data_IF_809343560960
#
_entry.id   IF_809343560960
#
_cell.length_a   1.000
_cell.length_b   1.000
_cell.length_c   1.000
_cell.angle_alpha   90.00
_cell.angle_beta   90.00
_cell.angle_gamma   90.00
#
_symmetry.space_group_name_H-M   'P 1'
#
loop_
_entity.id
_entity.type
_entity.pdbx_description
1 polymer ?
#
# COMPACT_ATOMS: atom_id res chain seq x y z
N UNK A 1 -74.93 -13.33 -46.93
CA UNK A 1 -74.29 -12.36 -47.60
C UNK A 1 -72.73 -12.69 -46.78
N UNK A 2 -72.00 -13.19 -48.19
CA UNK A 2 -70.54 -13.21 -48.22
C UNK A 2 -69.84 -13.82 -46.53
N UNK A 3 -69.17 -14.52 -47.07
CA UNK A 3 -68.53 -15.86 -47.55
C UNK A 3 -66.81 -15.60 -47.30
N UNK A 4 -66.29 -16.77 -46.62
CA UNK A 4 -64.72 -17.34 -46.05
C UNK A 4 -63.55 -16.73 -47.21
N UNK A 5 -62.49 -16.45 -46.07
CA UNK A 5 -61.11 -17.12 -46.91
C UNK A 5 -60.29 -17.56 -46.31
N UNK A 6 -60.18 -18.71 -46.00
CA UNK A 6 -58.76 -19.91 -46.00
C UNK A 6 -57.50 -18.92 -47.03
N UNK A 7 -56.49 -19.04 -47.23
CA UNK A 7 -55.46 -20.13 -47.29
C UNK A 7 -53.74 -19.25 -47.31
N UNK A 8 -53.32 -20.72 -47.07
CA UNK A 8 -51.45 -19.79 -46.93
C UNK A 8 -50.79 -19.24 -48.23
N UNK A 9 -49.74 -19.12 -48.01
CA UNK A 9 -48.52 -19.04 -49.34
C UNK A 9 -47.17 -18.95 -48.10
N UNK A 10 -45.98 -20.01 -48.46
CA UNK A 10 -45.38 -19.70 -47.95
C UNK A 10 -44.28 -19.28 -48.19
N UNK A 11 -42.74 -18.90 -47.37
CA UNK A 11 -41.52 -18.92 -47.25
C UNK A 11 -40.57 -18.16 -48.81
N UNK A 12 -39.62 -17.02 -47.74
CA UNK A 12 -38.34 -17.29 -48.13
C UNK A 12 -37.88 -16.37 -46.82
N UNK A 13 -36.82 -16.50 -46.98
CA UNK A 13 -35.49 -15.97 -45.29
C UNK A 13 -35.00 -15.20 -46.16
N UNK A 14 -34.39 -14.00 -46.08
CA UNK A 14 -33.24 -13.56 -45.64
C UNK A 14 -32.91 -12.90 -44.08
N UNK A 15 -31.67 -13.79 -43.53
CA UNK A 15 -31.43 -13.34 -42.44
C UNK A 15 -30.24 -12.05 -41.92
N UNK A 16 -31.00 -10.91 -40.44
CA UNK A 16 -30.04 -9.98 -40.50
C UNK A 16 -30.24 -9.98 -38.84
N UNK A 17 -29.54 -10.89 -38.19
CA UNK A 17 -28.98 -10.97 -36.74
C UNK A 17 -29.31 -9.64 -35.73
N UNK A 18 -30.04 -9.39 -35.14
CA UNK A 18 -29.65 -8.13 -34.39
C UNK A 18 -29.62 -8.63 -32.81
N UNK A 19 -28.26 -9.09 -32.71
CA UNK A 19 -27.92 -9.16 -30.84
C UNK A 19 -28.25 -7.81 -30.14
N UNK A 20 -29.26 -7.66 -29.49
CA UNK A 20 -29.82 -6.52 -28.19
C UNK A 20 -28.90 -7.23 -27.44
N UNK A 21 -27.69 -6.98 -27.18
CA UNK A 21 -26.53 -7.56 -26.22
C UNK A 21 -27.27 -6.71 -24.64
N UNK A 22 -28.24 -7.35 -23.99
CA UNK A 22 -28.21 -7.38 -22.70
C UNK A 22 -27.15 -6.91 -21.84
N UNK A 23 -26.33 -5.78 -21.57
CA UNK A 23 -24.94 -5.76 -20.77
C UNK A 23 -25.42 -5.74 -19.04
N UNK A 24 -26.00 -6.93 -18.67
CA UNK A 24 -26.25 -6.76 -17.47
C UNK A 24 -24.80 -6.76 -16.71
N UNK A 25 -24.49 -5.46 -16.23
CA UNK A 25 -23.44 -5.07 -15.30
C UNK A 25 -23.45 -5.99 -13.83
N UNK A 26 -22.81 -7.20 -14.02
CA UNK A 26 -22.94 -7.53 -12.79
C UNK A 26 -21.77 -7.55 -12.49
N UNK A 27 -21.55 -6.92 -11.52
CA UNK A 27 -19.82 -6.74 -10.49
C UNK A 27 -19.52 -8.05 -9.47
N UNK A 28 -19.04 -9.43 -10.40
CA UNK A 28 -18.93 -10.32 -9.49
C UNK A 28 -17.37 -10.53 -10.02
N UNK A 29 -16.44 -10.65 -9.03
CA UNK A 29 -15.28 -10.70 -9.02
C UNK A 29 -15.17 -12.58 -9.31
N UNK A 30 -14.66 -13.17 -9.82
CA UNK A 30 -14.71 -14.49 -9.90
C UNK A 30 -13.53 -15.06 -8.72
N UNK A 31 -14.01 -15.77 -8.09
CA UNK A 31 -13.27 -16.78 -6.86
C UNK A 31 -13.10 -18.32 -8.17
N UNK A 32 -11.79 -18.42 -8.16
CA UNK A 32 -11.46 -19.49 -8.90
C UNK A 32 -12.98 -21.12 -8.78
N UNK A 33 -13.49 -20.90 -8.52
CA UNK A 33 -14.66 -22.56 -7.93
C UNK A 33 -15.30 -21.90 -8.00
N UNK A 34 -16.76 -22.20 -8.99
CA UNK A 34 -18.15 -21.63 -9.12
C UNK A 34 -19.04 -21.53 -8.35
N UNK A 35 -18.81 -20.76 -7.11
CA UNK A 35 -20.37 -20.73 -6.82
C UNK A 35 -20.29 -19.21 -7.03
N UNK A 36 -21.53 -18.41 -7.37
CA UNK A 36 -22.19 -17.33 -7.30
C UNK A 36 -22.66 -16.90 -6.25
N UNK A 37 -21.33 -16.05 -5.51
CA UNK A 37 -21.61 -15.62 -3.45
C UNK A 37 -22.60 -14.59 -4.28
N UNK A 38 -23.65 -15.36 -3.52
CA UNK A 38 -25.19 -14.52 -3.50
C UNK A 38 -24.40 -13.24 -2.33
N UNK A 39 -24.73 -11.99 -2.75
CA UNK A 39 -24.37 -10.98 -2.37
C UNK A 39 -25.11 -10.92 -0.68
N UNK A 40 -25.01 -10.82 0.37
CA UNK A 40 -25.10 -11.10 1.87
C UNK A 40 -25.17 -9.51 2.17
N UNK A 41 -26.24 -9.56 3.38
CA UNK A 41 -26.27 -8.16 4.01
C UNK A 41 -24.77 -8.11 4.73
N UNK A 42 -24.31 -7.31 4.78
CA UNK A 42 -23.08 -6.59 5.30
C UNK A 42 -23.28 -5.15 6.01
N UNK A 43 -22.70 -5.34 7.05
CA UNK A 43 -22.07 -3.93 7.74
C UNK A 43 -21.02 -3.36 6.86
N UNK A 44 -20.83 -2.19 6.53
CA UNK A 44 -19.51 -1.26 6.32
C UNK A 44 -19.06 -0.45 6.78
N UNK A 45 -17.98 -0.63 7.13
CA UNK A 45 -17.28 1.10 7.97
C UNK A 45 -16.28 1.42 6.94
N UNK A 46 -16.53 2.97 6.59
CA UNK A 46 -15.48 3.13 5.32
C UNK A 46 -14.31 4.34 6.21
N UNK A 47 -13.30 4.05 5.94
CA UNK A 47 -12.59 5.29 6.95
C UNK A 47 -11.60 6.12 5.73
N UNK A 48 -11.39 6.85 5.27
CA UNK A 48 -10.37 7.60 4.51
C UNK A 48 -10.05 9.29 5.36
N UNK A 49 -9.11 10.15 4.79
CA UNK A 49 -8.48 11.24 4.84
C UNK A 49 -8.43 12.06 3.36
N UNK A 50 -9.49 12.97 3.41
CA UNK A 50 -8.91 13.57 2.03
C UNK A 50 -8.56 15.22 2.89
N UNK A 51 -7.27 15.35 2.04
CA UNK A 51 -6.79 16.17 3.11
C UNK A 51 -4.99 16.23 2.30
N UNK A 52 -4.23 17.22 3.25
CA UNK A 52 -3.00 16.68 3.59
C UNK A 52 -2.07 15.83 3.94
N UNK A 53 -1.30 14.79 3.89
CA UNK A 53 -0.97 13.87 4.27
C UNK A 53 -1.47 12.21 3.66
N UNK A 54 -1.85 12.87 2.19
CA UNK A 54 -2.78 11.51 1.93
C UNK A 54 -2.95 11.94 0.38
N UNK A 55 -2.46 11.30 -0.43
CA UNK A 55 -3.21 11.06 -2.26
C UNK A 55 -4.68 11.83 -2.11
N UNK A 56 -5.00 12.46 -2.83
CA UNK A 56 -6.34 12.52 -3.23
C UNK A 56 -7.21 11.63 -3.56
N UNK A 57 -8.48 11.35 -3.29
CA UNK A 57 -9.52 10.05 -4.09
C UNK A 57 -9.73 10.42 -5.71
N UNK A 58 -9.15 10.32 -6.34
CA UNK A 58 -9.73 10.40 -7.76
C UNK A 58 -11.14 9.51 -8.04
N UNK A 59 -10.71 8.49 -7.93
CA UNK A 59 -12.08 7.46 -8.21
C UNK A 59 -12.64 6.90 -7.09
N UNK A 60 -13.95 7.31 -6.66
CA UNK A 60 -14.88 7.46 -5.56
C UNK A 60 -15.33 5.86 -5.93
N UNK A 61 -16.05 5.76 -7.04
CA UNK A 61 -16.65 4.50 -7.63
C UNK A 61 -15.72 3.33 -7.17
N UNK A 62 -14.37 3.53 -7.49
CA UNK A 62 -14.08 2.18 -7.79
C UNK A 62 -13.34 1.67 -6.42
N UNK A 63 -13.32 2.92 -5.01
CA UNK A 63 -13.40 2.71 -3.72
C UNK A 63 -14.56 1.99 -3.18
N UNK A 64 -15.70 2.23 -4.11
CA UNK A 64 -17.01 1.44 -2.75
C UNK A 64 -17.41 0.37 -3.99
N UNK A 65 -16.15 -0.45 -4.78
CA UNK A 65 -16.96 -1.14 -5.73
C UNK A 65 -17.56 -2.87 -4.73
N UNK A 66 -16.50 -2.64 -3.26
CA UNK A 66 -16.61 -3.71 -2.23
C UNK A 66 -17.88 -3.65 -1.13
N UNK A 67 -18.62 -2.39 -1.59
CA UNK A 67 -19.66 -2.05 -0.47
C UNK A 67 -20.64 -2.95 -1.25
N UNK A 68 -21.70 -3.46 -0.47
CA UNK A 68 -22.52 -4.03 -0.50
C UNK A 68 -23.78 -3.22 -0.20
N UNK A 69 -24.85 -3.37 -0.91
CA UNK A 69 -26.02 -2.87 -0.84
C UNK A 69 -27.35 -3.38 -0.42
N UNK A 70 -26.77 -5.13 -0.29
CA UNK A 70 -27.86 -5.57 -0.21
C UNK A 70 -28.94 -6.03 1.23
N UNK A 71 -30.33 -5.96 1.00
CA UNK A 71 -31.19 -5.63 1.95
C UNK A 71 -30.73 -5.87 3.34
N UNK A 72 -31.23 -5.15 4.41
CA UNK A 72 -30.37 -5.77 5.98
C UNK A 72 -29.15 -5.39 5.95
N UNK A 73 -28.23 -5.29 5.19
CA UNK A 73 -26.71 -4.44 5.52
C UNK A 73 -26.65 -2.62 5.64
N UNK A 74 -25.82 -2.11 6.16
CA UNK A 74 -25.36 -0.89 5.98
C UNK A 74 -24.23 -0.26 5.78
N UNK A 75 -23.96 1.21 4.85
CA UNK A 75 -22.39 1.66 4.96
C UNK A 75 -22.78 3.05 5.40
N UNK A 76 -21.27 3.21 5.94
CA UNK A 76 -20.87 4.88 6.76
C UNK A 76 -19.58 4.63 5.96
N UNK A 77 -19.44 5.97 6.31
CA UNK A 77 -17.98 7.01 6.14
C UNK A 77 -17.41 7.19 7.74
N UNK A 78 -16.18 7.27 7.55
CA UNK A 78 -15.51 8.12 9.10
C UNK A 78 -14.23 9.04 8.40
N UNK A 79 -14.41 10.44 8.37
CA UNK A 79 -13.45 11.11 8.01
C UNK A 79 -11.91 10.94 9.17
N UNK A 80 -11.06 10.66 8.91
CA UNK A 80 -9.79 10.34 10.02
C UNK A 80 -9.20 11.80 10.08
N UNK A 81 -9.34 12.79 10.26
CA UNK A 81 -8.79 13.84 10.35
C UNK A 81 -8.76 14.99 11.81
N UNK A 82 -8.04 15.55 12.40
CA UNK A 82 -8.05 15.60 14.04
C UNK A 82 -9.08 15.34 14.95
N UNK A 83 -9.93 15.35 14.35
CA UNK A 83 -11.21 14.96 15.49
C UNK A 83 -12.37 14.80 14.33
N UNK A 84 -12.06 12.86 14.38
CA UNK A 84 -12.62 12.38 13.49
C UNK A 84 -13.78 12.28 13.53
N UNK A 85 -15.08 12.54 12.62
CA UNK A 85 -16.79 12.48 12.10
C UNK A 85 -17.10 11.48 11.53
N UNK A 86 -18.11 11.12 11.24
CA UNK A 86 -19.06 10.30 11.21
C UNK A 86 -20.14 10.91 10.02
N UNK A 87 -20.25 10.33 9.09
CA UNK A 87 -21.01 10.32 7.41
C UNK A 87 -22.11 8.99 7.60
N UNK A 88 -22.96 9.18 8.09
CA UNK A 88 -23.93 7.89 8.15
C UNK A 88 -24.09 6.70 9.18
N UNK A 89 -24.46 5.92 9.52
CA UNK A 89 -24.71 4.66 8.57
C UNK A 89 -25.82 5.29 8.00
N UNK A 90 -25.93 4.48 6.25
CA UNK A 90 -26.99 4.65 5.59
C UNK A 90 -27.26 2.90 5.66
N UNK A 91 -28.57 2.84 5.95
CA UNK A 91 -29.07 1.40 6.25
C UNK A 91 -29.74 1.04 4.75
N UNK A 92 -29.74 -0.30 4.29
CA UNK A 92 -30.63 -0.48 3.21
C UNK A 92 -31.42 -1.23 3.61
N UNK A 93 -32.52 -1.02 4.42
CA UNK A 93 -33.16 -1.80 4.74
C UNK A 93 -34.68 -2.04 4.21
N UNK A 94 -34.68 -1.31 2.98
CA UNK A 94 -35.62 -1.15 1.64
C UNK A 94 -35.86 -2.60 0.51
N UNK A 95 -36.54 -3.36 0.74
CA UNK A 95 -37.22 -4.04 -0.37
C UNK A 95 -38.09 -4.15 -1.01
N UNK A 96 -37.90 -4.02 -2.17
CA UNK A 96 -38.96 -3.46 -3.48
C UNK A 96 -39.39 -4.45 -3.99
N UNK A 97 -41.32 -4.42 -4.52
CA UNK A 97 -41.52 -5.40 -5.03
C UNK A 97 -41.05 -6.29 -6.37
N UNK A 98 -40.22 -5.61 -7.07
CA UNK A 98 -39.46 -6.37 -7.83
C UNK A 98 -38.25 -5.63 -8.63
N UNK A 99 -37.21 -6.84 -8.77
CA UNK A 99 -36.03 -6.59 -8.81
C UNK A 99 -35.28 -5.19 -9.86
N UNK A 100 -36.54 -4.80 -10.65
CA UNK A 100 -36.03 -3.60 -11.66
C UNK A 100 -36.05 -2.34 -10.03
N UNK A 101 -37.29 -2.42 -9.79
CA UNK A 101 -37.05 -1.37 -8.38
C UNK A 101 -36.32 -1.73 -7.44
N UNK A 102 -35.63 -2.57 -6.96
CA UNK A 102 -34.94 -3.20 -5.98
C UNK A 102 -33.43 -2.58 -6.49
N UNK A 103 -33.32 -2.79 -7.85
CA UNK A 103 -31.82 -2.57 -8.18
C UNK A 103 -31.65 -0.58 -8.60
N UNK A 104 -33.19 0.04 -8.75
CA UNK A 104 -32.69 1.27 -8.83
C UNK A 104 -32.18 1.94 -7.37
N UNK A 105 -33.31 1.73 -6.59
CA UNK A 105 -33.07 1.78 -5.29
C UNK A 105 -31.53 1.72 -4.61
N UNK A 106 -31.01 0.60 -4.80
CA UNK A 106 -29.65 -0.11 -5.04
C UNK A 106 -28.44 1.18 -5.76
N UNK A 107 -28.99 1.00 -6.87
CA UNK A 107 -28.17 2.60 -7.89
C UNK A 107 -28.27 3.39 -6.86
N UNK A 108 -29.18 3.82 -6.01
CA UNK A 108 -29.15 5.25 -6.02
C UNK A 108 -28.83 5.36 -4.26
N UNK A 109 -28.65 4.59 -3.61
CA UNK A 109 -27.91 4.09 -2.44
C UNK A 109 -26.35 4.36 -2.83
N UNK A 110 -25.79 3.84 -3.50
CA UNK A 110 -24.35 3.90 -3.90
C UNK A 110 -23.85 5.35 -4.38
N UNK A 111 -25.23 5.74 -5.49
CA UNK A 111 -24.80 7.13 -5.13
C UNK A 111 -24.71 8.07 -4.26
N UNK A 112 -25.70 8.05 -3.77
CA UNK A 112 -25.65 8.63 -2.07
C UNK A 112 -23.91 8.62 -1.38
N UNK A 113 -23.93 7.05 -1.67
CA UNK A 113 -22.25 6.81 -0.90
C UNK A 113 -20.91 7.61 -1.71
N UNK A 114 -21.27 7.47 -2.98
CA UNK A 114 -20.07 7.96 -3.88
C UNK A 114 -20.10 9.41 -3.36
N UNK A 115 -21.28 10.24 -3.40
CA UNK A 115 -21.29 11.75 -2.89
C UNK A 115 -20.80 11.74 -1.57
N UNK A 116 -21.07 11.17 -0.56
CA UNK A 116 -21.11 11.16 0.55
C UNK A 116 -19.16 11.23 0.64
N UNK A 117 -18.34 10.63 -0.17
CA UNK A 117 -17.29 9.86 -0.23
C UNK A 117 -16.28 11.22 -0.72
N UNK A 118 -16.55 11.55 -2.30
CA UNK A 118 -16.50 12.70 -2.87
C UNK A 118 -16.40 14.12 -1.69
N UNK A 119 -17.30 14.17 -1.09
CA UNK A 119 -17.35 15.37 -0.49
C UNK A 119 -16.88 15.61 1.08
N UNK A 120 -16.25 14.34 1.68
CA UNK A 120 -15.68 14.02 2.66
C UNK A 120 -14.27 14.67 2.84
N UNK A 121 -14.15 15.87 2.81
CA UNK A 121 -13.23 16.78 2.95
C UNK A 121 -12.78 17.13 4.89
N UNK A 122 -11.57 16.85 4.95
CA UNK A 122 -10.47 16.69 6.33
C UNK A 122 -10.60 18.37 6.32
N UNK A 123 -11.21 18.80 7.49
CA UNK A 123 -11.35 20.03 8.26
C UNK A 123 -10.51 20.66 9.64
N UNK A 124 -10.40 19.46 10.39
CA UNK A 124 -9.55 19.64 11.20
C UNK A 124 -8.31 19.47 11.03
N UNK A 125 -7.01 20.16 11.24
CA UNK A 125 -5.57 19.78 11.42
C UNK A 125 -5.35 18.24 11.78
N UNK A 126 -4.54 18.30 11.41
CA UNK A 126 -3.64 16.58 11.80
C UNK A 126 -4.60 15.13 11.35
N UNK A 127 -4.34 13.94 11.56
CA UNK A 127 -5.05 13.01 11.01
C UNK A 127 -4.87 12.16 12.88
N UNK A 128 -5.73 11.71 12.35
CA UNK A 128 -6.52 10.40 14.38
C UNK A 128 -6.91 9.06 13.76
N UNK A 129 -6.42 8.70 12.95
CA UNK A 129 -6.63 7.20 12.42
C UNK A 129 -7.19 6.33 13.83
N UNK A 130 -6.51 6.16 14.98
CA UNK A 130 -6.86 5.76 15.73
C UNK A 130 -8.73 5.95 16.18
N UNK A 131 -8.77 7.02 16.85
CA UNK A 131 -10.23 7.68 16.97
C UNK A 131 -11.43 7.15 16.08
N UNK A 132 -11.02 7.67 14.69
CA UNK A 132 -11.39 6.84 13.77
C UNK A 132 -12.01 5.43 13.64
N UNK A 133 -11.24 4.67 13.73
CA UNK A 133 -11.31 3.44 14.18
C UNK A 133 -12.29 2.83 15.05
N UNK A 134 -12.27 3.76 16.06
CA UNK A 134 -12.75 3.18 17.43
C UNK A 134 -14.75 4.33 16.81
N UNK A 135 -14.51 5.32 15.71
CA UNK A 135 -15.69 5.48 15.57
C UNK A 135 -16.61 4.72 14.41
N UNK A 136 -15.83 4.12 13.60
CA UNK A 136 -16.08 2.96 13.02
C UNK A 136 -16.28 1.71 13.37
N UNK A 137 -16.08 0.93 14.50
CA UNK A 137 -15.95 0.17 15.22
C UNK A 137 -17.62 0.40 16.08
N UNK A 138 -17.95 1.61 16.32
CA UNK A 138 -18.84 1.95 17.52
C UNK A 138 -20.24 1.63 15.99
N UNK A 139 -19.91 2.13 14.79
CA UNK A 139 -20.87 1.83 13.41
C UNK A 139 -21.14 0.42 13.20
N UNK A 140 -20.26 -0.33 12.99
CA UNK A 140 -20.61 -1.57 12.76
C UNK A 140 -21.49 -2.20 13.81
N UNK A 141 -20.93 -2.32 15.36
CA UNK A 141 -21.78 -2.36 16.57
C UNK A 141 -23.42 -2.32 16.27
N UNK A 142 -23.39 -0.82 16.16
CA UNK A 142 -25.03 -0.42 16.08
C UNK A 142 -25.50 -1.48 14.26
N UNK A 143 -24.70 -1.44 13.32
CA UNK A 143 -25.26 -2.95 12.56
C UNK A 143 -26.05 -4.05 12.90
N UNK A 144 -26.85 -4.28 12.31
CA UNK A 144 -27.97 -5.41 12.74
C UNK A 144 -27.33 -6.72 11.45
N UNK A 145 -26.14 -6.40 10.65
CA UNK A 145 -25.73 -7.90 9.41
C UNK A 145 -24.89 -8.17 10.67
N UNK A 146 -24.86 -9.78 10.04
CA UNK A 146 -23.90 -10.81 10.75
C UNK A 146 -22.10 -10.54 9.84
N UNK A 147 -22.67 -10.06 8.51
CA UNK A 147 -21.11 -9.48 8.16
C UNK A 147 -20.70 -8.39 8.35
N UNK A 148 -19.66 -7.91 8.93
CA UNK A 148 -19.20 -7.08 9.00
C UNK A 148 -17.54 -6.22 8.74
N UNK A 149 -17.29 -5.47 7.74
CA UNK A 149 -16.60 -4.79 6.96
C UNK A 149 -15.69 -3.56 7.37
N UNK A 150 -14.88 -3.88 7.83
CA UNK A 150 -13.75 -2.18 7.93
C UNK A 150 -13.03 -2.54 6.51
N UNK A 151 -13.45 -0.86 6.02
CA UNK A 151 -12.51 -0.65 4.98
C UNK A 151 -11.45 0.60 4.85
N UNK A 152 -10.40 0.76 5.19
CA UNK A 152 -9.69 2.00 5.46
C UNK A 152 -8.86 2.16 4.26
N UNK A 153 -8.81 3.42 3.81
CA UNK A 153 -7.45 4.46 2.85
C UNK A 153 -7.50 5.14 3.66
N UNK A 154 -5.47 4.82 3.80
CA UNK A 154 -5.00 5.84 4.89
C UNK A 154 -3.71 5.28 4.82
N UNK A 155 -2.67 6.46 5.19
CA UNK A 155 -1.29 6.26 5.26
C UNK A 155 -0.65 5.32 5.78
N UNK A 156 -1.30 4.86 7.24
CA UNK A 156 -1.15 4.59 8.46
C UNK A 156 -0.45 5.45 9.45
N UNK A 157 -0.18 7.00 8.98
CA UNK A 157 0.78 7.68 9.56
C UNK A 157 0.01 8.66 10.73
N UNK A 158 -0.36 8.00 12.11
CA UNK A 158 -0.94 9.15 12.76
C UNK A 158 -0.68 10.41 13.60
N UNK A 159 -1.11 11.60 13.56
CA UNK A 159 -0.42 12.62 13.83
C UNK A 159 -1.11 13.38 14.91
N UNK A 160 -2.87 13.45 15.24
CA UNK A 160 -3.26 13.61 16.25
C UNK A 160 -2.64 13.38 17.85
N UNK A 161 -2.43 14.30 18.50
CA UNK A 161 -1.59 14.77 19.75
C UNK A 161 -3.15 13.76 20.83
N UNK A 162 -4.63 13.76 20.50
CA UNK A 162 -5.17 13.32 21.29
C UNK A 162 -5.29 11.76 21.53
N UNK A 163 -4.76 10.98 20.19
CA UNK A 163 -4.25 9.55 20.58
C UNK A 163 -2.69 9.01 20.37
N UNK A 164 -2.36 9.24 19.23
CA UNK A 164 -0.48 8.65 18.88
C UNK A 164 0.11 9.75 18.32
N UNK A 165 0.46 10.45 18.61
CA UNK A 165 1.69 11.74 17.50
C UNK A 165 2.57 10.85 17.39
N UNK A 166 2.55 10.51 15.87
CA UNK A 166 4.13 9.68 15.52
C UNK A 166 5.27 10.74 15.04
N UNK A 167 4.79 11.56 14.59
CA UNK A 167 5.50 13.36 14.53
C UNK A 167 6.34 12.97 15.33
N UNK A 168 6.16 12.66 16.97
CA UNK A 168 6.85 13.14 18.16
C UNK A 168 7.33 11.86 18.67
N UNK A 169 7.79 10.75 17.71
CA UNK A 169 8.52 9.82 17.79
C UNK A 169 9.64 9.52 17.09
N UNK A 170 10.62 8.71 17.57
CA UNK A 170 11.58 8.03 17.25
C UNK A 170 10.88 6.77 16.37
N UNK A 171 10.42 6.85 15.53
CA UNK A 171 9.75 5.57 14.89
C UNK A 171 10.59 4.27 14.85
N UNK A 172 11.84 4.18 14.91
CA UNK A 172 12.69 2.93 14.08
C UNK A 172 13.10 2.38 15.26
N UNK A 173 13.34 3.48 16.54
CA UNK A 173 13.43 2.97 17.97
C UNK A 173 12.78 2.70 18.99
N UNK A 174 11.82 3.12 18.15
CA UNK A 174 9.82 2.74 19.46
C UNK A 174 9.51 1.41 19.07
N UNK A 175 9.12 0.92 20.09
CA UNK A 175 9.11 -0.79 20.59
C UNK A 175 7.28 -0.90 20.00
N UNK A 176 7.09 -1.19 18.91
CA UNK A 176 5.32 -1.15 18.43
C UNK A 176 4.36 -1.68 20.13
N UNK A 177 4.87 -3.07 20.36
CA UNK A 177 4.03 -3.00 21.08
C UNK A 177 3.67 -2.88 22.85
N UNK A 178 4.78 -1.88 23.32
CA UNK A 178 4.73 -0.64 24.34
C UNK A 178 4.19 0.11 23.57
N UNK A 179 3.76 0.88 22.95
CA UNK A 179 3.13 1.73 22.48
C UNK A 179 1.62 1.41 22.40
N UNK A 180 1.35 0.16 22.12
CA UNK A 180 0.11 -0.90 22.08
C UNK A 180 -0.35 -0.97 23.69
N UNK A 181 0.45 -1.14 24.43
CA UNK A 181 -0.03 -1.51 25.83
C UNK A 181 -0.47 -0.54 26.49
N UNK A 182 -0.04 1.01 26.01
CA UNK A 182 -0.37 2.39 26.45
C UNK A 182 -1.46 2.75 25.96
N UNK A 183 -1.92 2.32 24.46
CA UNK A 183 -3.15 2.66 23.56
C UNK A 183 -4.34 1.96 24.76
N UNK A 184 -4.05 0.28 24.67
CA UNK A 184 -4.88 -0.31 25.77
C UNK A 184 -5.27 0.10 27.08
N UNK A 185 -4.14 0.64 27.73
CA UNK A 185 -4.39 1.12 29.21
C UNK A 185 -5.47 2.55 28.94
N UNK A 186 -5.17 3.13 28.36
CA UNK A 186 -5.67 4.50 27.71
C UNK A 186 -7.03 3.77 27.23
N UNK A 187 -7.50 2.96 27.08
CA UNK A 187 -9.03 2.56 26.19
C UNK A 187 -8.81 2.69 25.14
N UNK A 188 -7.87 2.86 24.69
CA UNK A 188 -7.99 3.22 23.08
C UNK A 188 -8.38 2.05 21.90
N UNK A 189 -8.00 1.15 22.35
CA UNK A 189 -8.26 -0.29 21.37
C UNK A 189 -9.90 -0.60 21.00
N UNK A 190 -10.28 -0.15 20.54
CA UNK A 190 -11.65 -0.83 20.25
C UNK A 190 -11.93 -2.29 19.76
N UNK A 191 -13.02 -3.02 20.50
CA UNK A 191 -13.30 -4.78 19.88
C UNK A 191 -13.81 -4.32 18.90
N UNK A 192 -13.27 -5.56 17.76
CA UNK A 192 -13.47 -5.57 16.50
C UNK A 192 -13.66 -7.17 15.91
N UNK A 193 -13.87 -8.02 17.05
CA UNK A 193 -13.78 -9.28 16.89
C UNK A 193 -14.64 -10.01 15.46
N UNK A 194 -13.84 -10.27 14.97
CA UNK A 194 -14.47 -11.19 13.28
C UNK A 194 -15.12 -10.22 12.44
N UNK A 195 -14.32 -9.00 12.14
CA UNK A 195 -14.44 -7.86 11.14
C UNK A 195 -13.24 -8.42 10.64
N UNK A 196 -14.01 -8.23 9.18
CA UNK A 196 -12.26 -8.16 8.34
C UNK A 196 -12.45 -6.70 7.85
N UNK A 197 -10.85 -6.34 7.93
CA UNK A 197 -10.46 -5.51 7.58
C UNK A 197 -9.58 -5.20 6.28
N UNK A 198 -9.92 -4.31 5.56
CA UNK A 198 -9.26 -4.19 4.19
C UNK A 198 -8.82 -2.66 4.33
N UNK A 199 -7.15 -2.81 4.20
CA UNK A 199 -6.30 -1.51 4.41
C UNK A 199 -5.81 -1.40 3.31
N UNK A 200 -5.82 -0.17 2.36
CA UNK A 200 -5.46 0.66 1.28
C UNK A 200 -4.48 1.62 1.40
N UNK A 201 -3.16 1.65 0.85
CA UNK A 201 -2.84 2.98 1.25
C UNK A 201 -1.98 2.91 2.36
N UNK A 202 -1.37 1.94 3.09
CA UNK A 202 -0.72 2.38 3.80
C UNK A 202 1.18 2.36 3.56
N UNK A 203 1.35 3.50 3.78
CA UNK A 203 2.34 3.93 3.51
C UNK A 203 2.64 5.26 2.16
N UNK A 204 1.34 5.13 1.88
CA UNK A 204 1.14 6.42 0.66
C UNK A 204 0.83 7.61 1.23
N UNK A 205 1.41 8.73 1.06
CA UNK A 205 1.64 10.04 1.19
C UNK A 205 1.51 10.72 0.62
N UNK A 206 1.22 12.23 0.63
CA UNK A 206 1.15 13.18 -0.21
C UNK A 206 1.04 14.26 0.80
N UNK A 207 1.28 15.37 -0.14
CA UNK A 207 1.37 17.07 0.49
C UNK A 207 2.50 17.48 1.01
N UNK A 208 2.43 17.56 2.48
CA UNK A 208 3.78 18.18 3.26
C UNK A 208 4.08 17.09 4.10
N UNK A 209 3.32 16.07 3.88
CA UNK A 209 3.83 14.14 4.58
C UNK A 209 4.94 13.88 3.40
N UNK A 210 6.39 14.12 3.59
CA UNK A 210 7.24 14.01 2.69
C UNK A 210 7.20 12.05 2.82
N UNK A 211 8.11 11.34 1.12
CA UNK A 211 8.07 9.89 1.10
C UNK A 211 8.43 9.48 2.19
N UNK A 212 7.70 8.33 2.64
CA UNK A 212 8.42 7.38 4.32
C UNK A 212 9.30 6.46 3.67
N UNK A 213 10.28 6.22 4.69
CA UNK A 213 11.48 5.21 3.69
C UNK A 213 10.89 4.11 4.46
N UNK A 214 11.58 2.83 3.50
CA UNK A 214 11.19 1.20 3.89
C UNK A 214 10.92 0.66 5.01
N UNK A 215 12.03 1.52 5.59
CA UNK A 215 12.08 0.82 7.03
C UNK A 215 10.36 1.69 8.12
N UNK A 216 10.34 2.83 7.64
CA UNK A 216 9.01 3.62 8.53
C UNK A 216 7.78 2.88 7.86
N UNK A 217 7.58 2.64 6.61
CA UNK A 217 6.57 1.82 5.85
C UNK A 217 6.85 0.44 6.99
N UNK A 218 7.36 -0.19 7.05
CA UNK A 218 7.80 -1.69 7.81
C UNK A 218 6.94 -1.61 8.96
N UNK A 219 7.25 -0.10 9.88
CA UNK A 219 7.32 -0.10 11.28
C UNK A 219 5.68 0.02 10.83
N UNK A 220 5.20 1.07 10.19
CA UNK A 220 3.77 0.75 10.26
C UNK A 220 3.08 -0.07 10.08
N UNK A 221 3.31 -1.08 9.25
CA UNK A 221 2.56 -2.34 9.03
C UNK A 221 2.71 -3.19 9.81
N UNK A 222 3.95 -3.15 10.86
CA UNK A 222 4.24 -4.16 11.80
C UNK A 222 3.20 -3.41 13.62
N UNK A 223 2.90 -2.21 13.49
CA UNK A 223 1.81 -1.03 14.72
C UNK A 223 0.48 -1.64 14.39
N UNK A 224 0.35 -1.57 12.89
CA UNK A 224 -1.09 -1.77 12.73
C UNK A 224 -1.34 -3.02 12.43
N UNK A 225 -0.40 -4.29 12.04
CA UNK A 225 -1.02 -5.64 12.01
C UNK A 225 -1.42 -5.81 13.98
N UNK A 226 -0.32 -5.58 14.55
CA UNK A 226 -0.03 -5.52 15.94
C UNK A 226 -1.48 -5.36 16.56
N UNK A 227 -1.87 -3.76 16.16
CA UNK A 227 -3.15 -2.85 16.65
C UNK A 227 -4.64 -3.52 16.39
N UNK A 228 -4.95 -4.16 15.24
CA UNK A 228 -6.25 -5.33 14.52
C UNK A 228 -5.78 -6.64 15.75
N UNK A 229 -4.86 -7.26 15.41
CA UNK A 229 -4.07 -8.52 16.47
C UNK A 229 -4.91 -8.53 17.72
N UNK A 230 -5.09 -7.36 18.45
CA UNK A 230 -5.65 -6.91 19.82
C UNK A 230 -7.34 -6.95 19.53
N UNK A 231 -7.38 -5.82 18.18
CA UNK A 231 -8.98 -5.61 18.68
C UNK A 231 -9.44 -7.38 18.02
N UNK A 232 -8.94 -8.11 17.63
CA UNK A 232 -9.67 -9.22 17.45
C UNK A 232 -10.06 -9.55 15.72
N UNK A 233 -9.66 -8.31 15.38
CA UNK A 233 -9.77 -8.08 13.29
C UNK A 233 -8.94 -8.48 12.88
N UNK A 234 -9.55 -9.00 12.04
CA UNK A 234 -8.47 -9.48 10.68
C UNK A 234 -8.03 -8.55 9.61
N UNK A 235 -6.81 -8.19 9.67
CA UNK A 235 -6.11 -7.27 8.52
C UNK A 235 -5.67 -7.87 7.50
N UNK A 236 -6.42 -7.15 6.12
CA UNK A 236 -5.59 -7.27 5.12
C UNK A 236 -4.80 -6.01 4.83
N UNK A 237 -3.87 -6.18 4.38
CA UNK A 237 -2.46 -5.08 3.74
C UNK A 237 -2.88 -4.98 2.39
N UNK A 238 -3.47 -4.25 1.64
CA UNK A 238 -3.38 -4.23 0.14
C UNK A 238 -2.16 -3.41 -0.51
N UNK A 239 -1.58 -4.19 -1.67
CA UNK A 239 -0.30 -3.54 -2.37
C UNK A 239 -0.27 -2.31 -2.98
N UNK A 240 -1.67 -1.93 -3.32
CA UNK A 240 -2.44 -1.11 -4.49
C UNK A 240 -1.71 0.06 -4.20
N UNK A 241 -0.66 0.93 -5.28
CA UNK A 241 0.06 1.71 -4.59
C UNK A 241 -1.17 3.17 -5.05
N UNK A 242 -1.46 3.68 -4.06
CA UNK A 242 -2.49 4.91 -3.95
C UNK A 242 -1.31 6.13 -4.53
N UNK A 243 -1.44 6.70 -5.67
CA UNK A 243 -1.22 7.92 -6.21
C UNK A 243 -1.59 9.07 -6.30
N UNK A 244 -1.16 10.27 -6.40
CA UNK A 244 -1.72 11.46 -6.84
C UNK A 244 -1.10 12.51 -5.53
N UNK A 245 -1.30 13.80 -5.95
CA UNK A 245 -1.29 15.16 -5.17
C UNK A 245 -2.61 14.97 -3.80
N UNK A 246 -2.01 15.38 -3.09
CA UNK A 246 -2.81 15.66 -2.25
C UNK A 246 -4.10 16.63 -2.09
N UNK A 247 -5.54 16.70 -1.45
CA UNK A 247 -6.12 17.69 -1.35
C UNK A 247 -5.97 18.81 -0.95
N UNK A 248 -5.95 20.26 -1.87
CA UNK A 248 -5.29 21.62 -1.48
C UNK A 248 -7.29 22.23 -0.73
N UNK A 249 -7.04 21.64 0.67
CA UNK A 249 -8.46 22.07 1.02
C UNK A 249 -8.32 23.00 2.18
N UNK A 250 -6.53 23.56 2.44
CA UNK A 250 -5.94 23.86 3.84
C UNK A 250 -6.48 22.91 5.32
N UNK A 251 -6.57 21.99 5.05
CA UNK A 251 -6.21 20.85 6.20
C UNK A 251 -4.76 20.54 5.92
N UNK A 252 -4.24 20.80 7.45
CA UNK A 252 -2.90 20.26 7.35
C UNK A 252 -2.29 19.06 7.91
N UNK A 253 -1.21 18.54 7.88
CA UNK A 253 -0.43 17.56 8.95
C UNK A 253 0.88 18.25 9.49
N UNK A 254 1.30 17.88 10.21
CA UNK A 254 2.41 17.79 11.05
C UNK A 254 3.36 16.44 10.56
N UNK A 255 4.46 16.52 9.48
CA UNK A 255 5.12 15.23 8.81
C UNK A 255 5.90 14.59 10.48
N UNK A 256 6.13 13.32 9.86
CA UNK A 256 6.62 12.75 10.26
C UNK A 256 8.41 13.01 10.04
N UNK A 257 9.38 13.15 10.79
CA UNK A 257 10.61 12.99 10.37
C UNK A 257 10.96 12.27 9.52
N UNK A 258 12.04 12.85 8.64
CA UNK A 258 12.99 11.91 7.47
C UNK A 258 13.22 11.19 8.59
N UNK A 259 13.25 9.59 7.93
CA UNK A 259 13.88 8.96 8.86
C UNK A 259 15.39 9.40 8.57
N UNK A 260 16.24 9.02 9.36
CA UNK A 260 17.91 8.75 9.10
C UNK A 260 17.92 8.12 8.08
N UNK A 261 18.92 8.41 7.68
CA UNK A 261 19.88 7.60 6.61
C UNK A 261 19.90 6.19 6.69
N UNK A 262 18.99 5.30 5.43
CA UNK A 262 19.25 3.84 5.93
C UNK A 262 21.19 3.52 6.38
N UNK A 263 21.45 2.81 7.38
CA UNK A 263 23.03 2.42 7.78
C UNK A 263 23.24 1.54 7.04
N UNK A 264 22.68 0.13 6.30
CA UNK A 264 23.06 -0.99 5.53
C UNK A 264 21.53 -1.19 4.91
N UNK A 265 21.56 -1.90 3.81
CA UNK A 265 20.68 -1.85 2.55
C UNK A 265 21.96 -3.49 1.78
N UNK A 266 21.06 -3.99 1.67
CA UNK A 266 21.31 -5.67 1.15
C UNK A 266 20.24 -5.19 -0.06
N UNK A 267 20.73 -4.72 -1.53
CA UNK A 267 20.47 -4.74 -2.38
C UNK A 267 20.35 -6.52 -3.32
N UNK A 268 19.18 -7.02 -2.86
CA UNK A 268 19.57 -8.38 -3.19
C UNK A 268 19.17 -8.47 -5.16
N UNK A 269 19.06 -10.26 -5.32
CA UNK A 269 18.86 -10.35 -6.82
C UNK A 269 17.32 -10.44 -7.07
N UNK A 270 16.27 -10.68 -5.85
CA UNK A 270 14.91 -10.34 -6.11
C UNK A 270 14.62 -9.07 -6.46
N UNK A 271 15.49 -7.80 -5.82
CA UNK A 271 15.20 -5.98 -6.59
C UNK A 271 15.86 -5.82 -7.58
N UNK A 272 17.33 -6.51 -7.47
CA UNK A 272 18.25 -5.70 -8.77
C UNK A 272 18.76 -6.97 -8.92
N UNK A 273 18.46 -7.96 -10.20
CA UNK A 273 19.39 -8.73 -10.76
C UNK A 273 20.18 -7.88 -12.20
N UNK A 274 21.21 -8.65 -11.95
CA UNK A 274 22.06 -8.70 -13.30
C UNK A 274 22.07 -9.55 -14.23
N UNK A 275 22.49 -9.33 -15.52
CA UNK A 275 22.80 -10.53 -16.39
C UNK A 275 23.92 -11.19 -15.87
N UNK A 276 24.38 -12.41 -16.43
CA UNK A 276 25.42 -13.47 -16.77
C UNK A 276 26.51 -12.91 -17.21
N UNK A 277 27.81 -12.45 -15.95
CA UNK A 277 29.05 -12.02 -16.47
C UNK A 277 29.06 -10.93 -17.14
N UNK A 278 28.05 -9.76 -16.63
CA UNK A 278 27.52 -8.31 -16.99
C UNK A 278 27.58 -7.57 -15.61
N UNK A 279 27.60 -6.30 -16.34
CA UNK A 279 27.14 -4.87 -15.30
C UNK A 279 25.64 -4.82 -15.78
N UNK A 280 25.53 -4.99 -17.47
CA UNK A 280 23.74 -4.79 -17.59
C UNK A 280 22.69 -5.49 -16.62
N UNK A 281 21.43 -4.58 -16.19
CA UNK A 281 20.40 -4.81 -15.42
C UNK A 281 19.78 -6.50 -16.48
N UNK A 282 19.17 -7.35 -15.52
CA UNK A 282 18.40 -8.60 -16.13
C UNK A 282 16.89 -7.73 -16.62
N UNK A 283 16.51 -7.33 -15.77
CA UNK A 283 15.59 -5.78 -15.82
C UNK A 283 15.67 -4.33 -15.56
N UNK A 284 15.88 -3.20 -16.24
CA UNK A 284 16.26 -2.39 -16.42
C UNK A 284 15.36 -1.29 -15.63
N UNK A 285 14.31 -1.35 -16.07
CA UNK A 285 13.10 -0.57 -15.21
C UNK A 285 12.26 -1.31 -14.58
N UNK A 286 12.44 -2.30 -14.02
CA UNK A 286 12.88 -2.81 -12.75
C UNK A 286 13.58 -2.47 -11.56
N UNK A 287 15.12 -2.89 -11.76
CA UNK A 287 15.94 -2.12 -11.00
C UNK A 287 16.03 -0.68 -11.56
N UNK A 288 15.59 0.57 -12.27
CA UNK A 288 15.39 2.00 -12.00
C UNK A 288 14.70 2.52 -10.79
N UNK A 289 13.27 1.52 -10.75
CA UNK A 289 12.67 1.59 -9.98
C UNK A 289 12.67 1.43 -8.48
N UNK A 290 13.38 0.35 -7.98
CA UNK A 290 13.45 0.16 -7.07
C UNK A 290 14.63 0.81 -6.35
N UNK A 291 16.25 1.01 -7.54
CA UNK A 291 16.77 2.00 -6.62
C UNK A 291 16.35 3.90 -6.87
N UNK A 292 15.38 4.24 -7.33
CA UNK A 292 15.15 5.11 -7.20
C UNK A 292 14.49 5.70 -5.75
N UNK A 293 13.67 4.25 -5.74
CA UNK A 293 13.06 4.41 -4.44
C UNK A 293 14.07 4.47 -3.09
N UNK A 294 15.31 3.86 -3.55
CA UNK A 294 16.11 4.20 -2.71
C UNK A 294 17.18 5.03 -2.16
N UNK A 295 17.30 6.12 -3.77
CA UNK A 295 17.75 7.13 -4.05
C UNK A 295 16.92 8.09 -2.99
N UNK A 296 15.95 7.70 -3.00
CA UNK A 296 14.73 9.10 -2.28
C UNK A 296 15.11 9.12 -0.73
N UNK A 297 15.54 7.85 -0.06
CA UNK A 297 15.88 7.15 1.21
C UNK A 297 17.14 8.35 1.52
N UNK A 298 18.22 7.85 0.12
CA UNK A 298 19.77 8.77 0.68
C UNK A 298 19.88 9.96 0.90
N UNK A 299 18.84 10.92 -0.12
CA UNK A 299 18.46 12.59 -0.11
C UNK A 299 18.11 12.58 0.82
N UNK A 300 17.22 11.95 1.70
CA UNK A 300 16.94 12.92 2.94
C UNK A 300 18.14 13.10 4.10
N UNK A 301 19.34 12.49 3.88
CA UNK A 301 20.22 13.03 5.02
C UNK A 301 21.74 13.67 4.25
N UNK A 302 21.94 14.91 4.76
CA UNK A 302 22.70 16.08 3.98
C UNK A 302 24.05 15.51 4.52
N UNK A 303 24.37 14.78 4.66
CA UNK A 303 26.01 14.27 5.38
C UNK A 303 26.40 13.07 4.95
N UNK A 304 25.74 11.99 5.32
CA UNK A 304 26.36 10.14 5.41
C UNK A 304 27.26 10.51 4.10
N UNK A 305 28.63 9.64 4.10
CA UNK A 305 29.13 8.98 3.11
C UNK A 305 28.43 7.53 3.39
N UNK A 306 28.77 7.09 1.63
CA UNK A 306 28.45 5.34 1.79
C UNK A 306 29.54 5.16 1.02
N UNK A 307 29.30 3.45 1.57
CA UNK A 307 30.14 2.31 0.92
C UNK A 307 29.20 1.45 0.19
N UNK A 308 29.58 1.72 -1.34
CA UNK A 308 28.22 0.70 -2.28
C UNK A 308 29.71 -0.52 -2.66
N UNK A 309 29.40 -1.46 -2.10
CA UNK A 309 30.16 -2.77 -2.26
C UNK A 309 29.60 -4.01 -3.12
N UNK A 310 30.12 -4.54 -3.86
CA UNK A 310 29.58 -5.49 -5.09
C UNK A 310 29.99 -6.93 -4.27
N UNK A 311 29.22 -8.06 -4.82
CA UNK A 311 29.34 -9.22 -4.19
C UNK A 311 28.96 -10.39 -4.98
N UNK A 312 29.59 -11.31 -5.05
CA UNK A 312 29.71 -12.08 -6.28
C UNK A 312 29.27 -13.78 -5.79
N UNK A 313 28.56 -14.82 -5.98
CA UNK A 313 28.90 -16.05 -5.47
C UNK A 313 30.20 -16.69 -5.16
N UNK A 314 30.41 -17.78 -5.06
CA UNK A 314 31.46 -18.33 -5.19
C UNK A 314 31.28 -19.87 -6.03
N UNK A 315 31.70 -19.46 -7.63
CA UNK A 315 31.79 -20.24 -8.54
C UNK A 315 32.89 -21.12 -8.13
N UNK A 316 33.44 -22.54 -9.09
CA UNK A 316 34.57 -23.09 -9.54
C UNK A 316 35.28 -21.78 -10.53
N UNK A 317 35.90 -22.32 -10.13
CA UNK A 317 37.62 -21.69 -11.15
C UNK A 317 37.71 -20.00 -11.63
N UNK A 318 37.16 -19.45 -10.77
CA UNK A 318 36.65 -17.63 -10.51
C UNK A 318 37.93 -17.13 -10.12
N UNK A 319 38.90 -16.22 -10.80
CA UNK A 319 40.11 -15.55 -10.27
C UNK A 319 39.03 -14.88 -8.95
N UNK A 320 39.89 -14.62 -7.90
CA UNK A 320 39.90 -13.31 -6.88
C UNK A 320 39.66 -12.36 -7.46
N UNK A 321 40.77 -11.88 -8.45
CA UNK A 321 40.65 -10.06 -9.26
C UNK A 321 39.44 -10.63 -10.36
N UNK A 322 39.21 -11.45 -10.71
CA UNK A 322 37.76 -11.04 -11.84
C UNK A 322 36.95 -11.12 -11.21
N UNK A 323 36.44 -11.98 -9.75
CA UNK A 323 35.21 -11.75 -9.25
C UNK A 323 35.62 -10.60 -8.32
N UNK A 324 36.25 -9.91 -7.57
CA UNK A 324 36.24 -8.38 -7.16
C UNK A 324 36.06 -7.40 -8.48
N UNK A 325 37.16 -7.44 -9.88
CA UNK A 325 37.07 -6.29 -10.55
C UNK A 325 34.94 -6.27 -11.25
N UNK A 326 34.68 -7.47 -11.63
CA UNK A 326 33.28 -7.62 -11.71
C UNK A 326 32.12 -7.27 -10.81
N UNK A 327 32.33 -7.37 -9.23
CA UNK A 327 31.42 -7.22 -8.43
C UNK A 327 32.09 -5.46 -8.20
N UNK A 328 32.88 -5.50 -8.23
CA UNK A 328 32.96 -3.94 -7.91
C UNK A 328 32.33 -3.04 -9.26
N UNK A 329 32.84 -3.58 -10.80
CA UNK A 329 31.71 -2.74 -11.82
C UNK A 329 30.13 -2.64 -11.65
N UNK A 330 29.55 -4.07 -10.89
CA UNK A 330 28.32 -3.87 -10.66
C UNK A 330 27.87 -2.59 -9.48
N UNK A 331 28.48 -2.73 -8.56
CA UNK A 331 28.31 -1.74 -7.42
C UNK A 331 28.23 -0.12 -8.20
N UNK A 332 29.47 -0.10 -8.96
CA UNK A 332 29.69 1.13 -9.90
C UNK A 332 28.24 1.51 -10.42
N UNK A 333 27.35 0.65 -11.46
CA UNK A 333 26.30 0.49 -12.18
C UNK A 333 25.30 1.14 -11.24
N UNK A 334 25.06 0.24 -10.01
CA UNK A 334 23.79 0.45 -9.13
C UNK A 334 24.35 2.13 -8.18
N UNK A 335 25.40 2.14 -8.24
CA UNK A 335 25.79 4.07 -7.81
C UNK A 335 25.48 4.93 -9.09
N UNK A 336 25.86 4.70 -9.90
CA UNK A 336 25.24 5.34 -11.11
C UNK A 336 23.92 5.75 -11.59
N UNK A 337 23.15 4.68 -11.26
CA UNK A 337 21.57 5.01 -11.19
C UNK A 337 21.22 6.02 -10.14
N UNK A 338 21.92 5.45 -9.10
CA UNK A 338 21.22 6.02 -7.44
C UNK A 338 22.05 7.82 -7.85
N UNK A 339 23.50 8.28 -8.25
CA UNK A 339 23.44 9.82 -8.67
C UNK A 339 22.44 10.01 -9.83
N UNK A 340 21.89 9.67 -10.91
CA UNK A 340 20.93 9.95 -11.41
C UNK A 340 19.92 10.48 -11.15
N UNK A 341 19.61 9.57 -10.41
CA UNK A 341 18.22 9.71 -9.51
C UNK A 341 18.06 11.01 -8.52
N UNK A 342 19.40 11.62 -8.28
CA UNK A 342 19.48 12.77 -7.48
C UNK A 342 20.78 12.68 -6.44
N UNK A 343 21.88 11.63 -6.12
CA UNK A 343 22.28 11.47 -4.54
C UNK A 343 23.61 11.82 -5.43
N UNK A 344 23.92 12.88 -4.58
CA UNK A 344 25.67 13.68 -5.10
C UNK A 344 26.75 12.41 -5.19
N UNK A 345 27.32 12.50 -6.12
CA UNK A 345 28.35 11.18 -6.77
C UNK A 345 29.50 11.06 -5.80
N UNK A 346 30.09 12.29 -5.14
CA UNK A 346 30.85 12.52 -4.38
C UNK A 346 30.48 11.73 -2.51
N UNK A 347 29.50 11.03 -2.52
CA UNK A 347 28.93 10.69 -0.95
C UNK A 347 29.09 9.09 -1.51
N UNK A 348 29.45 8.41 -2.45
CA UNK A 348 29.84 6.90 -2.58
C UNK A 348 31.66 6.93 -2.49
N UNK A 349 31.29 5.67 -2.29
CA UNK A 349 32.92 4.82 -2.21
C UNK A 349 32.38 3.29 -2.79
N UNK A 350 32.81 2.95 -4.21
CA UNK A 350 32.59 1.52 -5.00
C UNK A 350 33.68 0.74 -4.17
N UNK A 351 33.36 -0.58 -3.83
CA UNK A 351 33.99 -1.62 -3.73
C UNK A 351 33.72 -2.80 -4.50
N UNK A 352 34.59 -3.62 -4.83
CA UNK A 352 34.29 -4.94 -5.25
C UNK A 352 34.73 -6.14 -4.12
N UNK A 353 33.99 -6.93 -3.41
CA UNK A 353 34.18 -7.31 -2.29
C UNK A 353 34.62 -9.13 -3.12
N UNK A 354 34.06 -9.26 -4.56
CA UNK A 354 34.02 -10.56 -4.62
C UNK A 354 33.57 -11.42 -4.36
N UNK A 355 34.11 -12.60 -4.08
CA UNK A 355 33.62 -13.67 -3.00
C UNK A 355 34.45 -13.94 -1.51
N UNK A 356 35.22 -12.50 -1.33
CA UNK A 356 35.28 -12.60 0.45
C UNK A 356 34.18 -12.81 1.41
N UNK A 357 35.58 -13.57 2.49
CA UNK A 357 34.56 -13.82 3.66
C UNK A 357 34.43 -12.19 4.06
N UNK A 358 33.03 -11.98 4.58
CA UNK A 358 32.34 -10.73 5.74
C UNK A 358 31.51 -11.17 6.38
N UNK A 359 30.73 -10.99 7.47
CA UNK A 359 30.31 -11.11 8.36
C UNK A 359 28.99 -11.32 8.19
N UNK A 360 28.59 -10.56 6.43
CA UNK A 360 27.15 -10.51 5.94
C UNK A 360 26.99 -11.56 4.65
N UNK A 361 27.63 -12.35 4.46
CA UNK A 361 28.06 -13.28 3.30
C UNK A 361 26.97 -14.59 4.02
N UNK A 362 26.31 -14.80 3.11
CA UNK A 362 25.16 -15.79 3.74
C UNK A 362 26.66 -17.65 3.04
N UNK A 363 25.79 -18.66 3.82
CA UNK A 363 26.17 -19.26 3.09
C UNK A 363 25.31 -19.99 2.08
N UNK A 364 24.46 -19.98 1.86
CA UNK A 364 23.66 -19.99 0.47
C UNK A 364 24.50 -19.20 -0.83
N UNK A 365 25.09 -19.58 -2.16
CA UNK A 365 26.21 -18.97 -2.56
C UNK A 365 25.07 -17.69 -3.86
N UNK A 366 23.87 -18.26 -4.28
CA UNK A 366 22.94 -17.40 -4.76
C UNK A 366 22.66 -16.41 -4.13
N UNK A 367 22.44 -16.15 -2.91
CA UNK A 367 22.37 -15.02 -1.90
C UNK A 367 23.45 -14.09 -2.29
N UNK A 368 24.78 -14.18 -2.25
CA UNK A 368 25.97 -13.26 -2.61
C UNK A 368 26.17 -12.81 -3.60
N UNK A 369 24.97 -12.53 -4.64
CA UNK A 369 24.66 -11.93 -5.92
C UNK A 369 23.71 -10.77 -5.84
N UNK A 370 24.66 -9.78 -5.09
CA UNK A 370 24.29 -8.33 -4.55
C UNK A 370 24.84 -7.36 -4.56
N UNK A 371 24.52 -6.17 -4.12
CA UNK A 371 25.18 -5.15 -3.73
C UNK A 371 24.80 -4.68 -2.69
N UNK A 372 25.88 -4.10 -1.30
CA UNK A 372 25.07 -3.44 -0.71
C UNK A 372 25.88 -2.20 -0.06
N UNK A 373 25.11 -1.23 0.49
CA UNK A 373 24.89 -0.15 0.72
C UNK A 373 24.75 0.39 2.25
N UNK A 374 25.93 0.60 2.79
CA UNK A 374 26.58 0.81 3.80
C UNK A 374 27.17 2.54 4.44
N UNK A 375 26.45 2.94 5.10
CA UNK A 375 26.66 3.92 6.00
C UNK A 375 28.95 3.92 6.31
N UNK A 376 29.49 4.63 5.45
CA UNK A 376 30.78 4.98 6.39
C UNK A 376 30.92 4.50 7.46
N UNK A 377 30.30 5.26 8.87
CA UNK A 377 30.24 4.85 10.00
C UNK A 377 30.23 3.52 10.57
N UNK A 378 29.67 2.82 10.11
CA UNK A 378 29.20 1.16 10.32
C UNK A 378 30.59 0.25 10.56
N UNK A 379 30.08 -0.54 11.45
CA UNK A 379 31.23 -1.83 11.24
C UNK A 379 31.33 -2.36 9.93
N UNK A 380 30.42 -2.77 9.53
CA UNK A 380 30.33 -3.09 7.99
C UNK A 380 30.87 -2.45 6.96
N UNK A 381 31.02 -1.33 6.99
CA UNK A 381 31.96 -0.38 6.02
C UNK A 381 33.00 -0.47 6.36
N UNK A 382 33.78 -0.30 7.45
CA UNK A 382 35.21 -0.83 8.13
C UNK A 382 35.72 -2.66 7.50
N UNK A 383 34.87 -2.83 7.61
CA UNK A 383 34.88 -4.46 7.04
C UNK A 383 35.35 -4.72 5.47
N UNK A 384 34.55 -4.28 4.86
CA UNK A 384 34.12 -4.00 3.08
C UNK A 384 35.51 -3.28 2.96
N UNK A 385 35.67 -1.93 3.25
CA UNK A 385 36.97 -1.39 3.06
C UNK A 385 38.40 -2.38 3.31
N UNK A 386 38.76 -3.34 3.97
CA UNK A 386 39.35 -3.88 4.47
C UNK A 386 39.66 -5.00 3.90
N UNK A 387 38.80 -5.61 3.07
CA UNK A 387 38.59 -6.77 2.05
C UNK A 387 38.66 -6.74 0.61
N UNK A 388 37.90 -5.29 0.45
CA UNK A 388 37.67 -5.23 -0.91
C UNK A 388 38.35 -3.90 -1.40
N UNK A 389 38.42 -4.48 -3.44
CA UNK A 389 39.40 -3.86 -4.07
C UNK A 389 38.41 -2.21 -4.17
N UNK A 390 39.41 -1.33 -3.88
CA UNK A 390 38.81 -0.23 -3.97
C UNK A 390 38.55 0.60 -6.22
N UNK A 391 38.21 1.77 -6.39
CA UNK A 391 38.21 2.27 -7.95
C UNK A 391 39.31 2.33 -7.66
N UNK A 392 40.04 2.38 -8.75
CA UNK A 392 41.40 2.72 -8.83
C UNK A 392 42.05 4.82 -9.57
#
# INVERSE_FOLDING_TARGET
MKLKMLTRMAAMVAAGSLVVGLLAGCSVIPSKDGAADSAVATDTALILTQGDGMPALTNAEDFLNSVNVTPGGSAGLVVADGKPFALGPQRFDQVKNNDIQQARADKTARYQLVEAVQGAAATTPETDLISAISLASRMLSAGTADNKVLIIRHSGVNTAVASLPMQDLDLLNSDPAKLLDQLDAAAMLPQLNGVAVEFYGLGDVAGSQGTLSAQQVQWLKSFWQAFFDRTGANVTFHTDIVSGDALNNGHTVTPLAAAGAPTFVKVSAEQVAFQPDSTAFLDEAAARAALNGLAEQLKGTSAAHYIVAGSTAQVDNASREGAQALSLARAQAVRDVLVEAGVPADRFTCLGLGNEPTSVRSANEPENRCTYIVADTTAQAAEFLAVGQAES
#
